data_IF_185866172257
#
_entry.id   IF_185866172257
#
_cell.length_a   1.000
_cell.length_b   1.000
_cell.length_c   1.000
_cell.angle_alpha   90.00
_cell.angle_beta   90.00
_cell.angle_gamma   90.00
#
_symmetry.space_group_name_H-M   'P 1'
#
loop_
_entity.id
_entity.type
_entity.pdbx_description
1 polymer ?
#
# COMPACT_ATOMS: atom_id res chain seq x y z
N UNK A 1 -21.98 -7.47 0.06
CA UNK A 1 -21.97 -6.53 -0.60
C UNK A 1 -22.14 -5.37 0.33
N UNK A 2 -21.94 -3.98 -0.04
CA UNK A 2 -22.61 -3.22 0.80
C UNK A 2 -24.24 -2.74 0.73
N UNK A 3 -24.57 -2.31 1.65
CA UNK A 3 -25.81 -1.21 1.70
C UNK A 3 -25.67 -0.31 0.44
N UNK A 4 -27.14 -0.25 0.47
CA UNK A 4 -27.61 1.18 -0.96
C UNK A 4 -26.88 2.34 -0.13
N UNK A 5 -27.07 1.95 1.03
CA UNK A 5 -27.22 3.73 1.96
C UNK A 5 -25.56 2.98 2.37
N UNK A 6 -24.59 2.43 2.18
CA UNK A 6 -23.30 2.36 2.70
C UNK A 6 -22.80 2.86 1.10
N UNK A 7 -23.15 2.76 0.04
CA UNK A 7 -23.11 3.01 -1.18
C UNK A 7 -23.18 4.80 -1.71
N UNK A 8 -24.29 4.99 -1.02
CA UNK A 8 -24.47 6.76 -1.18
C UNK A 8 -24.04 7.16 -0.18
N UNK A 9 -23.23 6.95 0.96
CA UNK A 9 -22.87 7.43 1.59
C UNK A 9 -20.96 7.58 1.77
N UNK A 10 -20.84 6.84 0.76
CA UNK A 10 -19.40 6.76 0.12
C UNK A 10 -18.53 8.02 -0.63
N UNK A 11 -18.12 8.62 0.24
CA UNK A 11 -17.50 10.13 -0.60
C UNK A 11 -15.92 10.32 -1.38
N UNK A 12 -15.94 8.66 -1.07
CA UNK A 12 -14.33 8.72 -1.65
C UNK A 12 -13.95 7.57 -3.32
N UNK A 13 -15.26 7.49 -2.83
CA UNK A 13 -15.11 7.00 -4.90
C UNK A 13 -16.71 7.47 -5.33
N UNK A 14 -16.47 8.11 -6.27
CA UNK A 14 -17.68 9.01 -6.85
C UNK A 14 -17.97 8.38 -7.93
N UNK A 15 -18.98 8.29 -9.10
CA UNK A 15 -19.29 7.49 -10.22
C UNK A 15 -18.38 8.12 -11.05
N UNK A 16 -18.05 9.13 -10.97
CA UNK A 16 -16.93 9.54 -11.90
C UNK A 16 -15.66 9.06 -11.97
N UNK A 17 -15.08 8.63 -10.72
CA UNK A 17 -14.31 8.18 -10.54
C UNK A 17 -13.80 6.54 -10.63
N UNK A 18 -15.39 6.15 -10.48
CA UNK A 18 -15.15 4.39 -11.05
C UNK A 18 -15.64 4.52 -12.64
N UNK A 19 -16.01 5.01 -13.03
CA UNK A 19 -16.04 5.17 -14.85
C UNK A 19 -14.44 5.48 -15.38
N UNK A 20 -13.65 6.55 -14.61
CA UNK A 20 -12.21 6.24 -14.83
C UNK A 20 -11.41 4.75 -14.76
N UNK A 21 -11.27 4.33 -14.24
CA UNK A 21 -11.43 2.64 -13.75
C UNK A 21 -11.92 1.87 -14.33
N UNK A 22 -13.04 1.93 -14.54
CA UNK A 22 -14.14 1.06 -15.95
C UNK A 22 -13.81 1.47 -17.12
N UNK A 23 -13.09 2.52 -17.24
CA UNK A 23 -12.78 2.80 -19.06
C UNK A 23 -11.80 2.36 -19.00
N UNK A 24 -10.47 2.33 -18.19
CA UNK A 24 -9.50 2.11 -18.75
C UNK A 24 -8.77 0.50 -18.62
N UNK A 25 -9.86 0.02 -17.69
CA UNK A 25 -9.89 -1.59 -17.45
C UNK A 25 -10.68 -2.50 -18.69
N UNK A 26 -11.70 -1.90 -19.19
CA UNK A 26 -12.22 -2.15 -20.51
C UNK A 26 -10.81 -1.90 -21.35
N UNK A 27 -10.53 -0.92 -21.47
CA UNK A 27 -9.38 -0.62 -23.02
C UNK A 27 -8.51 -1.24 -22.82
N UNK A 28 -8.08 -1.96 -21.81
CA UNK A 28 -6.46 -2.43 -21.43
C UNK A 28 -6.46 -3.72 -20.79
N UNK A 29 -7.79 -4.50 -20.24
CA UNK A 29 -8.58 -5.17 -19.89
C UNK A 29 -7.13 -5.91 -18.66
N UNK A 30 -7.37 -6.89 -17.96
CA UNK A 30 -6.78 -7.52 -16.55
C UNK A 30 -5.49 -8.02 -16.97
N UNK A 31 -5.10 -8.20 -17.77
CA UNK A 31 -3.81 -9.23 -17.84
C UNK A 31 -2.94 -8.69 -17.43
N UNK A 32 -2.27 -7.45 -17.40
CA UNK A 32 -1.32 -6.61 -17.17
C UNK A 32 -1.07 -6.99 -15.56
N UNK A 33 -2.37 -6.51 -14.90
CA UNK A 33 -2.41 -6.11 -13.56
C UNK A 33 -2.22 -7.96 -12.78
N UNK A 34 -2.73 -8.84 -13.73
CA UNK A 34 -2.87 -10.19 -13.31
C UNK A 34 -1.33 -11.14 -13.58
N UNK A 35 -0.69 -10.20 -14.22
CA UNK A 35 1.03 -11.39 -14.63
C UNK A 35 1.58 -10.74 -13.24
N UNK A 36 1.57 -9.87 -12.92
CA UNK A 36 2.02 -9.56 -11.47
C UNK A 36 2.31 -10.50 -10.26
N UNK A 37 0.53 -11.04 -10.57
CA UNK A 37 0.56 -12.42 -9.06
C UNK A 37 1.15 -13.46 -10.13
N UNK A 38 1.38 -13.99 -11.17
CA UNK A 38 2.01 -14.77 -11.69
C UNK A 38 3.56 -14.74 -10.79
N UNK A 39 3.72 -13.66 -11.49
CA UNK A 39 5.62 -13.62 -11.26
C UNK A 39 5.83 -13.56 -9.49
N UNK A 40 4.52 -13.36 -8.92
CA UNK A 40 5.15 -12.77 -7.65
C UNK A 40 4.97 -14.73 -6.93
N UNK A 41 4.02 -15.49 -7.54
CA UNK A 41 3.86 -16.85 -7.45
C UNK A 41 4.92 -17.77 -7.44
N UNK A 42 5.34 -17.12 -8.69
CA UNK A 42 6.64 -18.17 -9.39
C UNK A 42 7.84 -18.48 -8.46
N UNK A 43 7.88 -19.73 -8.36
CA UNK A 43 9.08 -20.09 -7.41
C UNK A 43 10.35 -19.92 -8.40
N UNK A 44 10.95 -19.70 -9.71
CA UNK A 44 11.76 -19.53 -10.51
C UNK A 44 12.37 -17.95 -10.26
N UNK A 45 11.50 -17.37 -10.12
CA UNK A 45 11.34 -15.59 -9.95
C UNK A 45 11.40 -15.57 -8.41
N UNK A 46 10.85 -15.99 -7.26
CA UNK A 46 10.98 -15.68 -6.47
C UNK A 46 12.26 -16.41 -5.59
N UNK A 47 13.05 -17.50 -6.29
CA UNK A 47 14.59 -17.95 -6.70
C UNK A 47 15.68 -16.84 -6.82
N UNK A 48 15.27 -16.39 -7.48
CA UNK A 48 16.05 -14.78 -7.66
C UNK A 48 16.77 -13.96 -6.51
N UNK A 49 15.33 -14.15 -6.15
CA UNK A 49 15.16 -12.69 -4.83
C UNK A 49 16.10 -13.07 -3.71
N UNK A 50 16.46 -14.83 -3.52
CA UNK A 50 17.33 -15.50 -2.33
C UNK A 50 18.68 -14.48 -2.57
N UNK A 51 19.47 -14.00 -3.48
CA UNK A 51 20.42 -13.41 -3.37
C UNK A 51 20.19 -12.10 -2.31
N UNK A 52 19.17 -11.62 -2.23
CA UNK A 52 19.18 -10.83 -1.43
C UNK A 52 18.85 -11.23 -0.01
N UNK A 53 19.03 -12.19 0.39
CA UNK A 53 18.64 -12.96 1.68
C UNK A 53 19.35 -12.49 2.65
N UNK A 54 18.71 -12.03 3.57
CA UNK A 54 19.73 -11.50 5.16
C UNK A 54 20.13 -9.68 4.84
N UNK A 55 20.01 -9.27 3.68
CA UNK A 55 20.14 -7.92 4.19
C UNK A 55 18.76 -7.39 4.06
N UNK A 56 19.21 -5.97 4.20
CA UNK A 56 18.16 -5.01 5.10
C UNK A 56 17.70 -3.56 3.89
N UNK A 57 17.17 -3.02 3.66
CA UNK A 57 16.67 -1.74 3.76
C UNK A 57 17.31 -0.71 4.34
N UNK A 58 17.95 -0.16 3.98
CA UNK A 58 18.78 0.84 4.13
C UNK A 58 18.57 2.41 4.15
N UNK A 59 17.53 2.65 3.38
CA UNK A 59 16.74 4.10 3.17
C UNK A 59 15.94 3.95 3.79
N UNK A 60 15.71 5.68 4.20
CA UNK A 60 14.66 5.89 5.05
C UNK A 60 13.01 5.27 4.60
N UNK A 61 12.54 5.36 5.23
CA UNK A 61 11.38 4.13 4.69
C UNK A 61 10.47 4.34 5.96
N UNK A 62 9.15 4.75 4.93
CA UNK A 62 7.78 5.16 5.58
C UNK A 62 6.53 3.95 5.52
N UNK A 63 6.01 3.56 5.94
CA UNK A 63 4.69 2.88 5.88
C UNK A 63 3.31 3.21 6.34
N UNK A 64 2.69 3.21 5.59
CA UNK A 64 1.11 3.93 5.49
C UNK A 64 0.15 2.58 5.25
N UNK A 65 -0.66 2.11 5.83
CA UNK A 65 -2.17 1.33 5.52
C UNK A 65 -3.34 1.71 6.05
N UNK A 66 -4.42 1.38 5.97
CA UNK A 66 -5.70 1.69 6.50
C UNK A 66 -5.51 0.46 7.41
N UNK A 67 -6.01 0.99 8.86
CA UNK A 67 -6.45 0.12 10.08
C UNK A 67 -6.98 -1.07 9.64
N UNK A 68 -8.52 -0.53 8.50
CA UNK A 68 -9.15 -1.77 8.25
C UNK A 68 -8.60 -2.81 6.79
N UNK A 69 -7.49 -2.51 6.94
CA UNK A 69 -6.92 -3.07 5.61
C UNK A 69 -6.50 -4.78 6.27
N UNK A 70 -6.43 -5.68 5.23
CA UNK A 70 -5.99 -7.01 5.76
C UNK A 70 -4.65 -6.99 5.35
N UNK A 71 -4.31 -6.47 3.85
CA UNK A 71 -2.70 -6.77 3.25
C UNK A 71 -1.68 -6.49 4.29
N UNK A 72 -1.87 -5.62 5.29
CA UNK A 72 -0.96 -5.76 6.61
C UNK A 72 -0.39 -7.18 7.50
N UNK A 73 -1.80 -8.29 6.93
CA UNK A 73 -1.88 -9.28 7.90
C UNK A 73 -1.27 -10.30 7.21
N UNK A 74 -1.61 -10.31 5.47
CA UNK A 74 -1.02 -11.51 4.49
C UNK A 74 0.14 -12.22 4.49
N UNK A 75 0.78 -11.74 5.28
CA UNK A 75 2.03 -12.20 5.79
C UNK A 75 2.54 -12.02 7.49
N UNK A 76 2.63 -13.48 8.15
CA UNK A 76 1.94 -13.23 9.66
C UNK A 76 3.50 -12.90 9.90
N UNK A 77 3.72 -11.93 10.65
CA UNK A 77 4.90 -11.14 11.08
C UNK A 77 5.69 -10.17 10.61
N UNK A 78 5.73 -10.03 9.40
CA UNK A 78 6.19 -8.95 8.61
C UNK A 78 6.18 -7.88 8.30
N UNK A 79 5.00 -7.11 9.17
CA UNK A 79 4.69 -5.70 9.76
C UNK A 79 6.01 -5.69 10.94
N UNK A 80 5.67 -6.68 12.01
CA UNK A 80 6.65 -6.37 12.93
C UNK A 80 8.33 -6.68 12.55
N UNK A 81 8.43 -7.58 11.37
CA UNK A 81 9.75 -7.55 11.08
C UNK A 81 10.16 -6.73 10.44
N UNK A 82 9.32 -5.95 9.53
CA UNK A 82 9.76 -4.38 8.96
C UNK A 82 10.07 -3.46 9.76
N UNK A 83 9.51 -3.44 10.80
CA UNK A 83 9.49 -2.48 11.76
C UNK A 83 10.58 -2.36 12.51
N UNK A 84 11.23 -3.62 13.21
CA UNK A 84 12.47 -4.42 14.09
C UNK A 84 13.60 -4.18 13.14
N UNK A 85 13.94 -4.81 11.98
CA UNK A 85 15.01 -5.33 11.47
C UNK A 85 15.27 -5.14 9.76
N UNK A 86 13.72 -4.96 9.38
CA UNK A 86 14.06 -5.10 7.75
C UNK A 86 14.51 -4.06 7.36
N UNK A 87 14.24 -2.90 7.97
CA UNK A 87 14.41 -1.63 7.11
C UNK A 87 15.37 -0.85 8.57
N UNK A 88 16.75 -0.26 8.18
CA UNK A 88 17.62 -0.15 9.11
C UNK A 88 17.16 1.53 9.53
N UNK A 89 15.78 2.38 8.80
CA UNK A 89 15.81 3.33 8.61
C UNK A 89 14.70 3.87 8.63
N UNK A 90 13.63 2.81 9.45
CA UNK A 90 12.10 3.12 9.53
C UNK A 90 11.71 4.14 10.31
N UNK A 91 11.27 4.75 10.39
CA UNK A 91 10.93 6.66 10.38
C UNK A 91 9.43 6.42 10.65
N UNK A 92 8.76 5.46 10.15
CA UNK A 92 7.00 5.23 10.98
C UNK A 92 6.81 4.19 10.18
N UNK A 93 5.33 3.66 10.91
CA UNK A 93 4.61 2.79 10.29
C UNK A 93 3.49 3.57 11.22
N UNK A 94 2.31 3.77 10.12
CA UNK A 94 0.60 4.40 10.32
C UNK A 94 -0.30 3.66 9.89
N UNK A 95 -1.37 3.07 10.59
CA UNK A 95 -2.45 3.03 10.26
C UNK A 95 -3.49 3.64 10.63
N UNK A 96 -3.74 4.26 9.68
CA UNK A 96 -4.93 5.31 9.22
C UNK A 96 -6.54 4.56 10.05
N UNK A 97 -6.94 5.24 10.81
CA UNK A 97 -8.40 4.83 11.44
C UNK A 97 -9.19 5.19 10.09
N UNK A 98 -10.37 4.83 10.05
CA UNK A 98 -11.49 4.98 9.23
C UNK A 98 -10.67 4.60 7.55
N UNK A 99 -9.86 4.05 7.47
CA UNK A 99 -9.31 3.76 6.26
C UNK A 99 -9.12 2.05 5.93
N UNK A 100 -10.03 1.54 4.94
CA UNK A 100 -9.46 -0.01 4.69
C UNK A 100 -8.26 0.10 3.36
N UNK A 101 -8.39 -1.36 2.58
CA UNK A 101 -7.51 -1.24 1.52
C UNK A 101 -6.73 0.12 0.55
N UNK A 102 -7.84 0.97 -0.03
CA UNK A 102 -7.37 1.92 -0.89
C UNK A 102 -7.62 3.92 0.20
N UNK A 103 -5.82 3.43 1.15
CA UNK A 103 -6.03 4.39 2.46
C UNK A 103 -5.72 5.93 1.61
N UNK A 104 -5.01 5.92 1.08
CA UNK A 104 -4.69 7.24 -0.18
C UNK A 104 -6.37 7.74 -1.02
N UNK A 105 -7.06 7.33 -0.96
CA UNK A 105 -8.63 7.13 -1.72
C UNK A 105 -9.78 7.73 0.16
N UNK A 106 -9.22 7.15 0.45
CA UNK A 106 -10.36 6.75 1.63
C UNK A 106 -9.96 7.94 2.74
N UNK A 107 -8.50 8.09 2.99
CA UNK A 107 -8.39 9.27 3.96
C UNK A 107 -7.18 10.26 3.57
N UNK A 108 -7.31 10.84 1.85
CA UNK A 108 -6.12 11.77 1.48
C UNK A 108 -5.45 12.15 2.19
N UNK A 109 -6.16 13.32 2.81
CA UNK A 109 -5.92 14.42 3.72
C UNK A 109 -4.40 13.61 4.62
N UNK A 110 -4.81 12.83 5.41
CA UNK A 110 -4.02 12.09 6.46
C UNK A 110 -2.47 11.43 5.89
N UNK A 111 -2.79 10.92 4.27
CA UNK A 111 -1.90 9.79 4.14
C UNK A 111 -0.82 11.30 3.47
N UNK A 112 -1.51 12.29 3.07
CA UNK A 112 -1.03 13.56 2.47
C UNK A 112 0.13 14.07 3.72
N UNK A 113 -0.45 14.56 4.90
CA UNK A 113 -0.09 15.08 6.03
C UNK A 113 0.93 14.04 6.51
N UNK A 114 1.40 12.69 6.30
CA UNK A 114 2.23 11.56 6.49
C UNK A 114 2.81 11.73 5.63
N UNK A 115 2.98 11.43 4.63
CA UNK A 115 4.08 11.88 3.19
C UNK A 115 4.66 13.02 2.98
N UNK A 116 4.02 14.74 3.20
CA UNK A 116 4.60 15.43 3.46
C UNK A 116 5.77 15.39 4.38
N UNK A 117 5.34 14.78 6.02
CA UNK A 117 6.21 15.20 7.35
C UNK A 117 7.26 14.25 7.02
N UNK A 118 7.39 13.23 6.53
CA UNK A 118 8.34 12.24 6.22
C UNK A 118 9.29 13.31 4.68
N UNK A 119 9.00 13.79 3.75
CA UNK A 119 9.94 14.48 2.73
C UNK A 119 10.72 15.50 3.77
N UNK A 120 10.15 16.30 4.43
CA UNK A 120 10.09 17.72 5.33
C UNK A 120 11.65 16.98 6.34
N UNK A 121 11.27 15.88 7.17
CA UNK A 121 12.77 15.47 7.57
C UNK A 121 13.53 15.29 7.23
N UNK A 122 13.21 14.37 6.23
CA UNK A 122 14.53 14.38 5.02
C UNK A 122 15.27 15.53 4.57
N UNK A 123 14.71 16.22 3.89
CA UNK A 123 15.30 17.35 4.08
C UNK A 123 16.30 18.25 5.03
N UNK A 124 15.53 17.85 6.13
CA UNK A 124 16.42 18.43 7.28
C UNK A 124 17.41 17.70 7.84
N UNK A 125 17.89 16.35 7.06
CA UNK A 125 19.01 15.77 7.27
C UNK A 125 19.94 15.38 6.28
N UNK A 126 20.04 16.53 5.68
CA UNK A 126 21.04 16.41 4.47
C UNK A 126 22.06 17.61 4.66
#
# INVERSE_FOLDING_TARGET
MPSAEAVADCGWLSETELEVYSGEFGRTGFQGGLQWYRCATSETENNTLRLWAGRTIDVPSLFIAGQNDWGVYQKPGAFEVMQASACTRMEGCHLVAGAGHWVQQEQPGEVSRLLSGFLECQKSGS
#
